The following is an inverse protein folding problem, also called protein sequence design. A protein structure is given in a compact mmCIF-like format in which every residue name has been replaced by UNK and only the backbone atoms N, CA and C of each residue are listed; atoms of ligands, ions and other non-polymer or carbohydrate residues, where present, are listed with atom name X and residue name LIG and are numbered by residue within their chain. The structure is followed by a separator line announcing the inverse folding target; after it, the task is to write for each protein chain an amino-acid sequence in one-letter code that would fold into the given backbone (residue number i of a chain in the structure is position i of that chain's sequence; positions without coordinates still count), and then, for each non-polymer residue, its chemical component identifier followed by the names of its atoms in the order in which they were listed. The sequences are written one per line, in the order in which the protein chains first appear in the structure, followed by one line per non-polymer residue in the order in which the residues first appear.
data_IF_460337538126
#
_entry.id   IF_460337538126
#
_cell.length_a   1.000
_cell.length_b   1.000
_cell.length_c   1.000
_cell.angle_alpha   90.00
_cell.angle_beta   90.00
_cell.angle_gamma   90.00
#
_symmetry.space_group_name_H-M   'P 1'
#
loop_
_entity.id
_entity.type
_entity.pdbx_description
1 polymer ?
#
# COMPACT_ATOMS: atom_id res chain seq x y z
N UNK A 1 -4.13 -12.30 -4.61
CA UNK A 1 -4.22 -11.92 -4.98
C UNK A 1 -3.19 -10.71 -5.93
N UNK A 2 -2.51 -10.73 -6.13
CA UNK A 2 -1.41 -9.51 -6.31
C UNK A 2 -1.82 -8.38 -7.97
N UNK A 3 -1.58 -7.18 -7.73
CA UNK A 3 -2.10 -6.31 -8.70
C UNK A 3 -0.69 -6.01 -9.43
N UNK A 4 -0.76 -7.01 -10.91
CA UNK A 4 0.06 -7.15 -11.80
C UNK A 4 -0.25 -6.23 -13.12
N UNK A 5 0.53 -5.48 -13.83
CA UNK A 5 0.08 -5.09 -15.03
C UNK A 5 0.50 -5.60 -16.46
N UNK A 6 -0.04 -6.95 -16.24
CA UNK A 6 0.06 -6.97 -17.81
C UNK A 6 -1.08 -7.72 -18.26
N UNK A 7 -2.10 -7.29 -18.66
CA UNK A 7 -3.43 -7.85 -19.77
C UNK A 7 -4.33 -7.96 -18.42
N UNK A 8 -4.69 -6.20 -17.89
CA UNK A 8 -5.33 -6.39 -16.39
C UNK A 8 -6.84 -7.31 -16.78
N UNK A 9 -7.41 -7.10 -18.18
CA UNK A 9 -8.65 -7.71 -18.26
C UNK A 9 -8.36 -9.32 -18.18
N UNK A 10 -7.64 -10.00 -18.39
CA UNK A 10 -6.96 -11.54 -18.92
C UNK A 10 -6.94 -12.58 -17.35
N UNK A 11 -6.80 -11.88 -16.44
CA UNK A 11 -6.22 -12.77 -15.43
C UNK A 11 -7.34 -12.50 -14.60
N UNK A 12 -8.26 -11.35 -14.21
CA UNK A 12 -9.31 -11.10 -13.78
C UNK A 12 -10.95 -12.23 -13.84
N UNK A 13 -11.05 -12.86 -14.40
CA UNK A 13 -11.94 -13.91 -14.89
C UNK A 13 -11.69 -14.99 -14.85
N UNK A 14 -10.82 -15.22 -14.58
CA UNK A 14 -10.60 -16.80 -13.80
C UNK A 14 -10.60 -17.59 -12.30
N UNK A 15 -10.69 -16.44 -11.29
CA UNK A 15 -10.58 -16.31 -9.71
C UNK A 15 -11.80 -16.75 -9.61
N UNK A 16 -13.14 -17.28 -10.20
CA UNK A 16 -14.55 -17.53 -9.42
C UNK A 16 -14.51 -18.66 -8.61
N UNK A 17 -13.55 -19.20 -7.99
CA UNK A 17 -13.83 -21.10 -7.72
C UNK A 17 -12.33 -21.24 -6.61
N UNK A 18 -12.58 -20.94 -5.28
CA UNK A 18 -12.39 -21.53 -4.30
C UNK A 18 -12.08 -20.74 -2.47
N UNK A 19 -13.19 -20.71 -1.82
CA UNK A 19 -12.74 -20.14 -0.28
C UNK A 19 -13.36 -18.75 -0.40
N UNK A 20 -14.25 -18.89 0.55
CA UNK A 20 -14.64 -17.41 1.31
C UNK A 20 -13.37 -17.14 2.25
N UNK A 21 -13.15 -15.72 2.23
CA UNK A 21 -12.42 -14.63 2.34
C UNK A 21 -11.18 -14.52 0.97
N UNK A 22 -11.54 -13.92 0.42
CA UNK A 22 -10.61 -13.27 -0.98
C UNK A 22 -9.89 -12.02 -0.27
N UNK A 23 -8.63 -11.96 -0.29
CA UNK A 23 -7.54 -11.56 0.54
C UNK A 23 -6.95 -10.76 -1.02
N UNK A 24 -6.86 -9.65 -1.19
CA UNK A 24 -6.32 -8.18 -2.10
C UNK A 24 -5.37 -7.51 -1.25
N UNK A 25 -4.09 -8.10 -2.00
CA UNK A 25 -2.75 -7.02 -1.57
C UNK A 25 -2.55 -6.57 -3.34
N UNK A 26 -2.59 -5.13 -3.05
CA UNK A 26 -1.85 -4.38 -3.84
C UNK A 26 -0.78 -3.53 -3.06
N UNK A 27 0.51 -4.77 -3.22
CA UNK A 27 1.37 -3.95 -2.72
C UNK A 27 2.84 -2.86 -4.11
N UNK A 28 3.20 -2.36 -3.57
CA UNK A 28 4.24 -1.68 -4.32
C UNK A 28 5.29 -2.84 -4.34
N UNK A 29 5.20 -3.36 -5.04
CA UNK A 29 6.06 -4.57 -5.42
C UNK A 29 7.15 -4.23 -6.54
N UNK A 30 8.60 -4.23 -6.29
CA UNK A 30 9.59 -4.56 -7.14
C UNK A 30 10.08 -6.01 -7.14
N UNK A 31 9.86 -6.80 -7.64
CA UNK A 31 10.62 -7.61 -8.38
C UNK A 31 10.12 -8.78 -9.67
N UNK A 32 9.61 -7.99 -10.88
CA UNK A 32 9.26 -8.49 -11.95
C UNK A 32 8.09 -7.69 -12.39
N UNK A 33 8.06 -7.48 -13.75
CA UNK A 33 7.11 -6.87 -14.75
C UNK A 33 5.79 -5.87 -13.78
N UNK A 34 5.70 -5.64 -12.92
CA UNK A 34 4.84 -5.23 -12.25
C UNK A 34 4.62 -3.74 -11.14
N UNK A 35 6.37 -3.62 -10.72
CA UNK A 35 7.18 -2.47 -10.41
C UNK A 35 7.52 -1.36 -10.68
N UNK A 36 7.05 -1.21 -11.60
CA UNK A 36 7.05 0.09 -12.54
C UNK A 36 7.55 1.70 -11.82
N UNK A 37 7.03 1.73 -10.67
CA UNK A 37 6.52 3.01 -10.00
C UNK A 37 8.49 3.33 -9.35
N UNK A 38 8.72 2.31 -8.55
CA UNK A 38 10.06 2.15 -8.13
C UNK A 38 11.10 2.19 -9.72
N UNK A 39 11.12 2.03 -10.79
CA UNK A 39 12.01 1.80 -11.37
C UNK A 39 11.94 3.04 -12.25
N UNK A 40 10.60 4.18 -12.29
CA UNK A 40 10.97 5.29 -12.78
C UNK A 40 11.20 6.27 -11.60
N UNK A 41 10.84 6.22 -10.78
CA UNK A 41 11.88 6.55 -9.58
C UNK A 41 13.16 7.00 -9.74
N UNK A 42 13.85 5.98 -9.54
CA UNK A 42 15.05 5.47 -10.02
C UNK A 42 15.95 6.14 -10.85
N UNK A 43 14.95 6.08 -11.79
CA UNK A 43 15.90 6.57 -13.38
C UNK A 43 15.71 8.03 -13.33
N UNK A 44 15.15 8.54 -12.09
CA UNK A 44 14.77 9.83 -11.96
C UNK A 44 13.36 10.65 -12.82
N UNK A 45 12.85 9.69 -13.57
CA UNK A 45 11.63 9.74 -14.44
C UNK A 45 10.48 9.96 -13.57
N UNK A 46 9.78 10.85 -12.65
CA UNK A 46 8.73 10.93 -12.67
C UNK A 46 7.70 10.87 -13.03
N UNK A 47 7.45 11.31 -14.27
CA UNK A 47 6.06 11.15 -15.11
C UNK A 47 5.85 9.56 -14.88
N UNK A 48 7.02 8.88 -15.30
CA UNK A 48 6.51 7.29 -15.41
C UNK A 48 6.35 6.95 -14.23
N UNK A 49 6.66 6.93 -13.14
CA UNK A 49 6.41 6.87 -11.60
C UNK A 49 5.15 7.41 -11.27
N UNK A 50 4.58 8.09 -11.83
CA UNK A 50 3.00 8.91 -11.14
C UNK A 50 1.98 7.99 -12.30
N UNK A 51 2.19 7.51 -13.43
CA UNK A 51 1.57 7.63 -14.21
C UNK A 51 1.00 5.60 -13.84
N UNK A 52 2.46 5.44 -13.64
CA UNK A 52 2.70 3.72 -13.18
C UNK A 52 1.82 3.64 -11.49
N UNK A 53 1.75 4.53 -10.95
CA UNK A 53 0.76 4.95 -9.51
C UNK A 53 -0.62 5.43 -9.82
N UNK A 54 -0.91 5.98 -10.45
CA UNK A 54 -2.10 6.08 -11.74
C UNK A 54 -3.13 4.77 -12.39
N UNK A 55 -2.06 3.73 -12.60
CA UNK A 55 -2.76 2.55 -13.18
C UNK A 55 -2.64 1.68 -12.15
N UNK A 56 -2.05 1.41 -10.90
CA UNK A 56 -2.46 0.86 -10.18
C UNK A 56 -3.90 1.02 -8.92
N UNK A 57 -3.74 2.60 -8.92
CA UNK A 57 -5.08 3.06 -8.69
C UNK A 57 -5.99 2.46 -9.26
N UNK A 58 -6.16 3.00 -10.52
CA UNK A 58 -7.08 2.02 -10.96
C UNK A 58 -7.70 0.34 -11.27
N UNK A 59 -6.49 0.03 -10.56
CA UNK A 59 -6.56 -1.71 -10.97
C UNK A 59 -7.39 -1.91 -9.05
N UNK A 60 -6.71 -1.23 -8.39
CA UNK A 60 -7.54 -1.03 -7.57
C UNK A 60 -9.18 -1.07 -7.28
N UNK A 61 -9.55 0.40 -8.49
CA UNK A 61 -10.56 0.58 -8.75
C UNK A 61 -11.26 -0.92 -9.02
N UNK A 62 -10.78 -1.16 -9.85
CA UNK A 62 -11.41 -2.63 -10.76
C UNK A 62 -11.45 -3.47 -9.44
N UNK A 63 -10.46 -4.33 -8.71
CA UNK A 63 -10.33 -4.71 -7.62
C UNK A 63 -11.83 -4.57 -6.87
N UNK A 64 -12.21 -3.72 -6.51
CA UNK A 64 -13.27 -3.16 -5.58
C UNK A 64 -14.51 -3.42 -6.68
N UNK A 65 -14.73 -3.41 -7.60
CA UNK A 65 -15.56 -3.49 -8.00
C UNK A 65 -16.06 -5.15 -8.34
N UNK A 66 -15.34 -5.59 -8.05
CA UNK A 66 -15.10 -7.53 -8.55
C UNK A 66 -15.11 -8.13 -7.23
N UNK A 67 -15.19 -7.60 -6.10
CA UNK A 67 -15.05 -8.39 -4.93
C UNK A 67 -16.24 -7.47 -3.78
N UNK A 68 -16.44 -7.60 -3.13
CA UNK A 68 -17.51 -7.66 -1.57
C UNK A 68 -17.01 -7.05 -0.80
N UNK A 69 -17.14 -5.95 0.01
CA UNK A 69 -16.85 -5.22 0.92
C UNK A 69 -16.95 -5.89 2.34
N UNK A 70 -17.78 -6.93 2.30
CA UNK A 70 -17.85 -7.71 3.47
C UNK A 70 -17.15 -9.55 3.62
N UNK A 71 -16.65 -9.62 2.32
CA UNK A 71 -16.42 -11.04 2.97
C UNK A 71 -14.71 -10.86 2.13
N UNK A 72 -13.88 -9.93 1.71
CA UNK A 72 -12.78 -9.14 0.88
C UNK A 72 -11.93 -7.91 1.97
N UNK A 73 -11.05 -8.30 2.53
CA UNK A 73 -10.12 -7.48 3.10
C UNK A 73 -8.81 -7.03 1.61
N UNK A 74 -9.25 -6.27 1.49
CA UNK A 74 -8.57 -5.15 0.90
C UNK A 74 -7.03 -4.15 1.47
N UNK A 75 -5.75 -4.66 0.98
CA UNK A 75 -4.84 -3.96 1.91
C UNK A 75 -4.07 -3.44 0.53
N UNK A 76 -3.97 -1.67 0.59
CA UNK A 76 -2.58 -1.02 0.01
C UNK A 76 -1.67 -0.61 0.55
N UNK A 77 -0.67 -0.66 0.02
CA UNK A 77 1.03 -0.18 1.05
C UNK A 77 2.04 -0.09 -0.02
N UNK A 78 2.92 0.65 0.55
CA UNK A 78 4.00 0.40 -0.28
C UNK A 78 5.25 -0.46 0.63
N UNK A 79 6.06 -0.88 -0.06
CA UNK A 79 7.46 -1.82 0.52
C UNK A 79 8.48 -0.92 1.04
N UNK A 80 8.84 0.25 0.73
CA UNK A 80 9.34 1.23 0.32
C UNK A 80 8.67 2.99 0.22
N UNK A 81 9.53 3.87 0.16
CA UNK A 81 9.37 5.14 -0.43
C UNK A 81 10.92 5.54 -1.48
N UNK A 82 10.60 6.45 -1.66
CA UNK A 82 12.03 7.33 -2.49
C UNK A 82 12.34 8.88 -2.38
N UNK A 83 13.44 9.05 -2.16
CA UNK A 83 13.74 10.73 -2.27
C UNK A 83 13.10 11.78 -3.49
N UNK A 84 12.17 11.12 -3.53
CA UNK A 84 11.15 12.24 -4.24
C UNK A 84 10.53 13.24 -3.56
N UNK A 85 10.35 14.97 -4.29
CA UNK A 85 9.88 15.64 -3.11
C UNK A 85 9.26 16.28 -4.32
N UNK A 86 7.79 17.41 -4.48
CA UNK A 86 6.72 17.69 -4.85
C UNK A 86 6.70 19.33 -3.84
N UNK A 87 7.19 20.39 -4.65
CA UNK A 87 6.65 21.97 -4.02
C UNK A 87 7.21 22.70 -4.79
N UNK A 88 7.38 24.13 -4.35
CA UNK A 88 7.99 25.09 -5.14
C UNK A 88 6.54 25.99 -5.15
N UNK A 89 5.58 25.89 -3.72
CA UNK A 89 4.61 27.04 -4.05
C UNK A 89 3.52 26.73 -5.60
N UNK A 90 3.53 25.82 -6.24
CA UNK A 90 2.56 25.76 -7.70
C UNK A 90 1.33 26.17 -7.31
N UNK A 91 0.69 27.46 -8.14
CA UNK A 91 -0.94 27.39 -7.75
C UNK A 91 -1.65 26.01 -7.88
N UNK A 92 -3.32 26.44 -7.47
CA UNK A 92 -4.05 25.06 -7.83
C UNK A 92 -4.51 24.67 -9.02
N UNK A 93 -4.59 23.58 -9.60
CA UNK A 93 -4.00 23.84 -11.11
C UNK A 93 -3.48 23.57 -11.70
N UNK A 94 -2.26 23.90 -11.36
CA UNK A 94 -0.58 23.44 -12.70
C UNK A 94 -0.49 21.95 -12.49
N UNK A 95 -0.05 22.38 -13.55
CA UNK A 95 0.37 20.46 -14.06
C UNK A 95 1.68 20.15 -12.63
N UNK A 96 1.70 18.56 -12.52
CA UNK A 96 2.25 18.00 -11.41
C UNK A 96 4.07 18.31 -11.53
N UNK A 97 3.89 18.28 -13.33
CA UNK A 97 5.55 18.16 -14.08
C UNK A 97 5.76 19.74 -14.77
N UNK A 98 5.25 20.88 -14.16
CA UNK A 98 5.51 21.85 -14.17
C UNK A 98 6.22 22.32 -13.49
N UNK A 99 6.49 23.86 -13.88
CA UNK A 99 7.59 25.04 -13.17
C UNK A 99 6.51 25.57 -11.56
N UNK A 100 7.81 25.77 -10.92
CA UNK A 100 7.64 26.19 -9.72
C UNK A 100 7.09 27.89 -10.31
N UNK A 101 6.24 28.57 -9.80
CA UNK A 101 5.93 29.99 -10.48
C UNK A 101 7.18 31.09 -9.90
N UNK A 102 8.45 30.79 -9.56
CA UNK A 102 9.20 31.44 -8.85
C UNK A 102 10.53 30.95 -9.78
N UNK A 103 11.58 31.92 -10.32
CA UNK A 103 12.99 32.02 -10.05
C UNK A 103 13.84 31.14 -8.79
N UNK A 104 14.62 30.74 -8.77
CA UNK A 104 16.02 30.52 -7.71
C UNK A 104 16.40 31.91 -7.55
N UNK A 105 16.15 32.45 -6.30
CA UNK A 105 16.49 33.55 -5.56
C UNK A 105 18.21 33.90 -5.86
N UNK A 106 18.59 32.47 -6.34
CA UNK A 106 20.29 32.59 -6.06
C UNK A 106 20.98 32.43 -7.75
N UNK A 107 20.19 31.77 -8.57
CA UNK A 107 20.89 31.33 -9.75
C UNK A 107 20.01 32.33 -10.29
N UNK A 108 18.85 32.52 -10.52
CA UNK A 108 17.86 33.08 -11.52
C UNK A 108 17.07 32.40 -12.60
N UNK A 109 17.41 31.10 -11.79
CA UNK A 109 16.90 29.87 -13.09
C UNK A 109 15.63 28.87 -12.53
N UNK A 110 14.58 29.03 -13.37
CA UNK A 110 13.45 28.16 -13.25
C UNK A 110 13.65 26.68 -12.50
N UNK A 111 12.99 25.92 -11.94
CA UNK A 111 13.37 25.16 -11.35
C UNK A 111 11.31 24.09 -11.39
N UNK A 112 11.58 22.78 -11.77
CA UNK A 112 10.32 22.61 -11.73
C UNK A 112 9.83 21.68 -9.99
N UNK A 113 8.65 21.68 -10.60
CA UNK A 113 8.01 21.51 -8.45
C UNK A 113 8.21 20.13 -8.09
N UNK A 114 8.42 19.06 -8.79
CA UNK A 114 9.15 17.72 -8.74
C UNK A 114 11.08 17.82 -8.51
N UNK A 115 11.18 17.25 -7.24
CA UNK A 115 12.33 17.26 -7.16
C UNK A 115 12.97 15.77 -6.63
N UNK A 116 14.32 15.31 -7.06
CA UNK A 116 14.77 14.03 -6.09
C UNK A 116 16.25 14.80 -5.24
N UNK A 117 16.00 14.12 -3.93
CA UNK A 117 17.02 14.19 -3.17
C UNK A 117 18.67 13.76 -3.95
N UNK A 118 18.67 12.42 -4.83
CA UNK A 118 19.80 11.78 -5.57
C UNK A 118 19.47 11.44 -6.67
N UNK A 119 19.96 10.85 -7.89
CA UNK A 119 19.75 10.29 -8.73
C UNK A 119 20.37 10.87 -10.25
N UNK A 120 20.24 10.00 -11.24
CA UNK A 120 20.60 10.57 -12.85
C UNK A 120 20.19 11.82 -13.14
N UNK A 121 19.20 12.49 -12.55
CA UNK A 121 18.85 13.90 -12.64
C UNK A 121 19.60 15.22 -12.29
N UNK A 122 20.95 14.96 -11.76
CA UNK A 122 21.74 15.65 -11.57
C UNK A 122 22.26 15.82 -12.97
N UNK A 123 22.52 17.45 -13.11
CA UNK A 123 23.10 18.16 -14.38
C UNK A 123 24.04 19.29 -13.95
N UNK A 124 25.28 19.73 -14.28
CA UNK A 124 26.04 20.40 -14.29
C UNK A 124 26.28 21.06 -15.83
N UNK A 125 25.46 22.18 -16.46
CA UNK A 125 26.41 22.66 -17.56
C UNK A 125 26.92 23.60 -17.40
N UNK A 126 28.97 23.94 -17.86
CA UNK A 126 29.63 24.67 -17.49
C UNK A 126 29.92 25.16 -16.20
N UNK A 127 29.73 24.10 -15.54
CA UNK A 127 29.83 23.94 -13.30
C UNK A 127 28.51 24.72 -12.88
N UNK A 128 27.44 24.98 -13.90
CA UNK A 128 26.03 25.65 -13.06
C UNK A 128 25.29 24.43 -13.64
N UNK A 129 23.78 25.18 -12.47
CA UNK A 129 22.84 24.25 -12.53
C UNK A 129 22.39 24.19 -14.04
N UNK A 130 21.58 23.29 -14.89
CA UNK A 130 20.99 23.46 -16.29
C UNK A 130 19.59 23.88 -15.58
N UNK A 131 19.47 25.09 -16.97
CA UNK A 131 18.63 25.51 -16.94
C UNK A 131 16.98 24.97 -17.55
N UNK A 132 16.17 24.54 -16.66
CA UNK A 132 15.29 23.53 -17.25
C UNK A 132 14.09 24.31 -18.29
N UNK A 133 14.62 25.82 -18.40
CA UNK A 133 13.57 26.25 -19.55
C UNK A 133 14.17 25.81 -20.77
N UNK A 134 15.77 25.58 -21.10
CA UNK A 134 16.59 25.44 -22.37
C UNK A 134 16.31 23.46 -22.66
N UNK A 135 15.43 22.67 -22.17
CA UNK A 135 15.07 21.31 -21.94
C UNK A 135 13.57 21.18 -22.21
N UNK A 136 12.93 19.97 -22.60
CA UNK A 136 11.84 19.61 -22.93
C UNK A 136 11.75 18.67 -21.59
N UNK A 137 11.44 19.76 -20.34
CA UNK A 137 10.76 19.38 -19.47
C UNK A 137 9.53 18.33 -19.31
N UNK A 138 9.08 18.50 -20.46
CA UNK A 138 7.39 17.89 -20.68
C UNK A 138 7.93 16.82 -21.28
N UNK A 139 9.12 16.21 -21.32
CA UNK A 139 9.33 14.96 -22.22
C UNK A 139 9.00 13.49 -21.36
N UNK A 140 8.12 12.64 -21.79
CA UNK A 140 7.87 11.63 -21.12
C UNK A 140 9.37 10.85 -20.24
N UNK A 141 10.52 11.16 -20.69
CA UNK A 141 12.01 10.72 -19.92
C UNK A 141 12.68 11.82 -19.36
N UNK A 142 12.35 12.68 -19.36
CA UNK A 142 12.91 13.86 -18.66
C UNK A 142 13.14 13.57 -16.80
N UNK A 143 14.42 13.44 -16.72
CA UNK A 143 14.89 13.07 -15.06
C UNK A 143 14.84 14.70 -14.66
N UNK A 144 14.23 14.74 -13.33
CA UNK A 144 13.89 15.78 -12.15
C UNK A 144 15.12 15.93 -12.00
N UNK A 145 15.37 17.41 -11.61
CA UNK A 145 16.37 17.36 -11.39
C UNK A 145 16.83 16.58 -9.34
N UNK A 146 18.50 16.63 -9.24
CA UNK A 146 18.18 15.97 -8.24
C UNK A 146 19.63 16.66 -7.55
N UNK A 147 20.03 16.81 -6.71
CA UNK A 147 20.65 17.15 -5.34
C UNK A 147 21.91 16.30 -5.62
N UNK A 148 22.24 15.34 -5.56
CA UNK A 148 23.76 14.23 -5.78
C UNK A 148 23.43 13.31 -6.74
N UNK A 149 24.88 13.57 -7.82
CA UNK A 149 24.27 12.33 -8.54
C UNK A 149 24.69 11.39 -8.62
N UNK A 150 24.17 10.39 -8.70
CA UNK A 150 23.80 8.75 -8.87
C UNK A 150 23.27 8.32 -10.13
N UNK A 151 23.75 7.04 -10.75
CA UNK A 151 22.91 6.52 -11.86
C UNK A 151 21.93 6.27 -11.73
N UNK A 152 21.45 6.02 -10.23
CA UNK A 152 20.28 5.66 -10.12
C UNK A 152 19.65 6.04 -9.11
N UNK A 153 18.69 6.79 -8.64
CA UNK A 153 17.50 7.19 -7.45
C UNK A 153 17.61 5.99 -6.52
N UNK A 154 17.91 6.58 -5.09
CA UNK A 154 17.90 5.35 -3.74
C UNK A 154 16.19 5.55 -2.93
N UNK A 155 15.99 4.62 -2.80
CA UNK A 155 14.89 4.74 -1.99
C UNK A 155 14.65 5.48 -0.53
N UNK A 156 13.56 5.87 -0.08
CA UNK A 156 13.41 6.59 1.19
C UNK A 156 12.95 6.04 2.21
N UNK A 157 13.27 6.33 3.33
CA UNK A 157 13.11 5.52 4.54
C UNK A 157 12.63 6.15 5.71
N UNK A 158 11.66 6.84 4.63
CA UNK A 158 10.28 6.84 5.50
C UNK A 158 9.07 6.22 5.94
N UNK A 159 8.57 6.63 6.53
CA UNK A 159 7.29 5.59 6.84
C UNK A 159 6.42 5.90 5.78
N UNK A 160 5.70 4.91 5.18
CA UNK A 160 4.64 4.63 3.80
C UNK A 160 3.32 4.37 5.04
N UNK A 161 2.19 4.41 3.63
CA UNK A 161 1.06 4.44 4.23
C UNK A 161 0.28 3.26 4.22
N UNK A 162 -0.55 2.68 4.73
CA UNK A 162 -1.41 1.73 5.07
C UNK A 162 -2.71 1.95 4.83
N UNK A 163 -3.12 1.54 3.70
CA UNK A 163 -5.06 1.72 3.31
C UNK A 163 -5.41 0.67 3.49
N UNK A 164 -6.64 0.50 4.32
CA UNK A 164 -7.35 -1.09 4.57
C UNK A 164 -8.81 -0.77 4.47
N UNK A 165 -9.70 -1.89 3.75
CA UNK A 165 -11.28 -1.73 3.83
C UNK A 165 -11.26 -3.66 3.82
N UNK A 166 -12.98 -3.35 4.58
CA UNK A 166 -13.06 -5.09 4.27
C UNK A 166 -13.10 -5.08 5.68
N UNK A 167 -13.54 -6.73 6.21
CA UNK A 167 -13.42 -7.84 7.32
C UNK A 167 -11.94 -7.44 8.33
N UNK A 168 -12.49 -6.75 9.34
CA UNK A 168 -11.27 -6.44 10.28
C UNK A 168 -10.22 -5.31 9.78
N UNK A 169 -10.59 -4.51 8.39
CA UNK A 169 -9.90 -3.33 8.41
C UNK A 169 -9.36 -2.14 9.42
N UNK A 170 -10.06 -2.47 10.64
CA UNK A 170 -10.07 -1.30 11.75
C UNK A 170 -8.51 -2.21 12.50
N UNK A 171 -8.14 -3.07 12.33
CA UNK A 171 -6.82 -3.54 13.38
C UNK A 171 -5.84 -2.80 12.66
N UNK A 172 -5.76 -2.26 10.92
CA UNK A 172 -4.56 -1.63 10.62
C UNK A 172 -4.99 0.14 10.89
N UNK A 173 -4.42 0.25 12.05
CA UNK A 173 -4.64 2.03 12.74
C UNK A 173 -3.06 1.97 13.16
N UNK A 174 -3.12 3.73 13.24
CA UNK A 174 -2.19 4.26 14.03
C UNK A 174 -0.86 3.81 13.17
N UNK A 175 0.43 3.69 14.00
CA UNK A 175 2.04 3.27 13.70
C UNK A 175 1.89 2.16 13.37
N UNK A 176 2.93 1.13 12.49
CA UNK A 176 2.97 -0.52 12.73
C UNK A 176 3.86 -0.29 12.36
N UNK A 177 5.21 -1.80 12.75
CA UNK A 177 6.24 -2.04 11.90
C UNK A 177 5.50 -2.75 10.45
N UNK A 178 6.08 -3.02 10.04
CA UNK A 178 5.78 -3.38 8.27
C UNK A 178 5.56 -4.90 8.29
N UNK A 179 6.02 -5.70 9.08
CA UNK A 179 5.52 -7.39 9.56
C UNK A 179 4.73 -7.41 9.95
N UNK A 180 3.67 -6.38 10.31
CA UNK A 180 2.78 -6.37 11.16
C UNK A 180 1.30 -6.61 10.33
N UNK A 181 1.90 -5.91 9.05
CA UNK A 181 0.54 -6.42 8.01
C UNK A 181 0.19 -7.97 7.98
N UNK A 182 1.36 -8.97 7.34
CA UNK A 182 0.82 -9.97 6.94
C UNK A 182 -0.04 -10.84 8.04
N UNK A 183 0.35 -10.02 9.49
CA UNK A 183 -0.53 -10.97 10.53
C UNK A 183 -1.89 -10.92 10.96
N UNK A 184 -1.80 -9.44 10.76
CA UNK A 184 -3.40 -9.21 10.66
C UNK A 184 -4.58 -9.70 9.47
N UNK A 185 -3.38 -9.66 8.13
CA UNK A 185 -4.56 -9.93 7.42
C UNK A 185 -4.09 -11.78 7.28
N UNK A 186 -3.53 -12.71 8.08
CA UNK A 186 -3.38 -14.36 8.07
C UNK A 186 -4.61 -14.16 9.34
N UNK A 187 -4.70 -12.96 10.13
CA UNK A 187 -6.24 -12.96 11.25
C UNK A 187 -7.40 -12.99 11.22
N UNK A 188 -7.39 -12.35 10.33
CA UNK A 188 -8.48 -11.88 8.97
C UNK A 188 -9.03 -13.00 8.56
N UNK A 189 -8.17 -13.64 7.71
CA UNK A 189 -8.48 -14.73 7.08
C UNK A 189 -8.69 -16.10 7.64
N UNK A 190 -8.42 -16.06 9.24
CA UNK A 190 -8.28 -17.33 9.57
C UNK A 190 -7.67 -18.36 9.22
N UNK A 191 -5.80 -18.30 9.03
CA UNK A 191 -5.13 -18.36 8.42
C UNK A 191 -3.74 -19.26 9.54
N UNK A 192 -3.57 -20.38 9.34
CA UNK A 192 -2.40 -20.61 10.30
C UNK A 192 -3.04 -20.67 11.33
N UNK A 193 -2.04 -20.23 12.55
CA UNK A 193 -2.28 -20.19 14.34
C UNK A 193 -3.40 -19.15 14.55
N UNK A 194 -4.54 -18.42 13.26
CA UNK A 194 -5.25 -17.62 14.06
C UNK A 194 -7.63 -18.48 13.60
N UNK A 195 -6.80 -19.61 12.85
CA UNK A 195 -8.24 -20.48 13.06
C UNK A 195 -9.14 -20.48 14.12
N UNK A 196 -8.91 -20.31 15.49
CA UNK A 196 -9.61 -20.41 16.47
C UNK A 196 -10.32 -19.55 16.73
N UNK A 197 -9.67 -17.89 16.34
CA UNK A 197 -10.60 -17.02 16.49
C UNK A 197 -12.01 -16.61 15.64
N UNK A 198 -11.61 -17.68 14.78
CA UNK A 198 -13.26 -17.64 13.42
C UNK A 198 -14.05 -18.49 14.31
N UNK A 199 -14.36 -19.51 14.95
CA UNK A 199 -14.65 -20.73 15.49
C UNK A 199 -15.45 -20.44 16.73
N UNK A 200 -15.28 -19.68 17.18
CA UNK A 200 -16.07 -18.69 18.16
C UNK A 200 -16.93 -18.07 18.05
N UNK A 201 -17.28 -17.44 16.83
CA UNK A 201 -18.43 -16.66 16.40
C UNK A 201 -19.57 -17.23 15.99
N UNK A 202 -19.85 -18.95 15.45
CA UNK A 202 -20.62 -19.83 15.71
C UNK A 202 -21.42 -20.46 16.71
N UNK A 203 -21.13 -19.76 17.91
CA UNK A 203 -21.94 -20.12 18.99
C UNK A 203 -23.30 -19.38 19.03
N UNK A 204 -23.91 -20.26 18.71
CA UNK A 204 -25.72 -20.14 19.01
C UNK A 204 -25.48 -20.37 20.72
N UNK A 205 -25.56 -19.10 21.20
CA UNK A 205 -26.07 -19.18 22.73
C UNK A 205 -26.65 -20.16 23.52
N UNK A 206 -25.86 -21.59 23.73
CA UNK A 206 -26.05 -23.12 24.22
C UNK A 206 -26.82 -22.57 25.81
N UNK A 207 -27.76 -21.95 25.91
CA UNK A 207 -28.52 -22.13 27.37
C UNK A 207 -28.24 -23.31 27.71
N UNK A 208 -27.03 -24.09 28.24
CA UNK A 208 -27.27 -25.41 29.43
C UNK A 208 -27.98 -24.88 30.16
N UNK A 209 -29.27 -25.80 30.67
CA UNK A 209 -30.11 -25.62 31.83
C UNK A 209 -29.35 -26.15 33.23
N UNK A 210 -28.96 -25.66 34.08
CA UNK A 210 -28.20 -26.63 35.18
C UNK A 210 -29.09 -27.04 36.24
N UNK A 211 -29.38 -28.34 35.94
CA UNK A 211 -30.33 -29.03 36.89
C UNK A 211 -29.32 -29.46 38.11
N UNK A 212 -29.38 -28.40 38.76
CA UNK A 212 -29.22 -28.77 40.46
C UNK A 212 -29.64 -29.68 40.85
N UNK A 213 -28.78 -30.86 41.16
CA UNK A 213 -28.91 -31.84 41.80
C UNK A 213 -28.57 -32.31 43.41
N UNK A 214 -30.05 -31.57 44.36
CA UNK A 214 -30.10 -31.98 45.38
C UNK A 214 -31.10 -32.89 46.19
N UNK A 215 -30.47 -34.21 45.45
CA UNK A 215 -30.93 -35.18 46.49
C UNK A 215 -30.03 -35.01 47.71
N UNK A 216 -31.44 -35.42 48.61
CA UNK A 216 -31.53 -35.20 50.07
C UNK A 216 -31.25 -36.43 50.30
N UNK A 217 -30.47 -36.79 51.32
CA UNK A 217 -29.56 -37.81 52.08
C UNK A 217 -30.50 -37.67 53.38
N UNK A 218 -32.20 -38.77 53.71
CA UNK A 218 -32.45 -38.85 54.12
C UNK A 218 -32.23 -40.36 55.01
N UNK A 219 -32.15 -39.60 56.01
CA UNK A 219 -32.19 -41.24 57.50
C UNK A 219 -32.39 -42.33 57.45
N UNK A 220 -32.03 -43.61 57.63
CA UNK A 220 -32.21 -44.61 58.44
C UNK A 220 -31.08 -44.94 59.00
N UNK A 221 -31.09 -45.11 60.47
CA UNK A 221 -30.65 -45.74 61.71
C UNK A 221 -30.96 -47.44 61.80
N UNK A 222 -30.08 -48.09 62.14
CA UNK A 222 -30.11 -49.05 62.99
C UNK A 222 -30.11 -50.39 62.14
N UNK A 223 -28.99 -51.62 62.14
CA UNK A 223 -29.22 -52.73 62.78
C UNK A 223 -27.77 -53.46 62.91
N UNK A 224 -27.25 -53.51 64.83
CA UNK A 224 -27.56 -54.77 65.11
C UNK A 224 -26.32 -56.15 64.48
N UNK A 225 -25.12 -56.02 64.28
CA UNK A 225 -24.41 -56.97 65.04
C UNK A 225 -23.02 -56.55 65.52
#
# INVERSE_FOLDING_TARGET
MACNQGSIELNLSRADSLLVTELTVCLLLKRGRGGRIDHGHHEGKAKQALHETVEMDRAIGRADLLTSVHDTMTVVTADHSHVFNFGGYTGRGNTIFGLAPMLSDIDQKPFTSIIYGNGPGYKLLNGARENVSTVDYQDNNYQAQAAVPLSMETHGGEDVAVFAKGPLAHLLHGVHEQNYIPHVMAYAACIGQNREHCVSSSGAADLRPVLSSIAALLTVTRILC
#
